data_IF_298880840833
#
_entry.id   IF_298880840833
#
_cell.length_a   1.000
_cell.length_b   1.000
_cell.length_c   1.000
_cell.angle_alpha   90.00
_cell.angle_beta   90.00
_cell.angle_gamma   90.00
#
_symmetry.space_group_name_H-M   'P 1'
#
loop_
_entity.id
_entity.type
_entity.pdbx_description
1 polymer ?
#
# COMPACT_ATOMS: atom_id res chain seq x y z
N UNK A 1 -9.69 15.92 -0.07
CA UNK A 1 -10.55 16.12 -1.70
C UNK A 1 -11.39 15.81 -1.52
N UNK A 2 -12.60 16.39 -1.43
CA UNK A 2 -13.67 15.51 -1.68
C UNK A 2 -14.78 15.05 -2.33
N UNK A 3 -14.55 14.21 -3.33
CA UNK A 3 -14.97 13.83 -4.72
C UNK A 3 -16.23 13.14 -4.88
N UNK A 4 -17.16 13.00 -4.71
CA UNK A 4 -18.07 12.46 -5.24
C UNK A 4 -17.86 10.93 -5.54
N UNK A 5 -18.09 9.84 -4.79
CA UNK A 5 -17.65 8.68 -5.05
C UNK A 5 -18.27 8.19 -6.42
N UNK A 6 -17.22 7.86 -7.91
CA UNK A 6 -18.14 7.33 -8.77
C UNK A 6 -18.13 5.84 -8.74
N UNK A 7 -19.37 5.73 -8.78
CA UNK A 7 -19.61 3.86 -9.52
C UNK A 7 -18.40 3.36 -10.27
N UNK A 8 -18.24 2.01 -9.58
CA UNK A 8 -17.71 1.31 -10.01
C UNK A 8 -16.23 2.08 -10.06
N UNK A 9 -15.71 3.36 -9.63
CA UNK A 9 -14.28 3.85 -9.73
C UNK A 9 -13.11 3.75 -7.88
N UNK A 10 -12.84 2.68 -7.93
CA UNK A 10 -12.36 2.60 -6.64
C UNK A 10 -10.91 1.65 -6.76
N UNK A 11 -10.15 1.48 -5.60
CA UNK A 11 -9.43 0.65 -5.58
C UNK A 11 -9.03 -0.27 -5.95
N UNK A 12 -10.12 -1.34 -5.23
CA UNK A 12 -10.75 -2.81 -5.27
C UNK A 12 -10.54 -2.69 -7.00
N UNK A 13 -11.52 -2.13 -7.84
CA UNK A 13 -11.61 -2.51 -9.33
C UNK A 13 -10.00 -2.11 -9.83
N UNK A 14 -9.44 -1.28 -9.68
CA UNK A 14 -7.93 -0.78 -10.31
C UNK A 14 -7.32 -2.12 -9.86
N UNK A 15 -6.90 -2.50 -8.38
CA UNK A 15 -6.38 -4.05 -8.39
C UNK A 15 -6.40 -4.78 -9.09
N UNK A 16 -7.82 -5.47 -9.24
CA UNK A 16 -8.16 -6.07 -9.94
C UNK A 16 -7.63 -6.00 -11.46
N UNK A 17 -8.13 -4.60 -11.70
CA UNK A 17 -7.78 -4.95 -13.64
C UNK A 17 -6.10 -5.09 -13.55
N UNK A 18 -5.52 -4.54 -12.69
CA UNK A 18 -3.51 -4.47 -12.42
C UNK A 18 -3.32 -6.07 -12.63
N UNK A 19 -4.27 -6.52 -12.13
CA UNK A 19 -4.20 -7.91 -11.50
C UNK A 19 -4.43 -8.97 -13.12
N UNK A 20 -5.19 -8.61 -13.89
CA UNK A 20 -5.58 -9.14 -15.08
C UNK A 20 -5.11 -8.67 -15.91
N UNK A 21 -4.31 -7.64 -15.75
CA UNK A 21 -3.34 -7.74 -17.14
C UNK A 21 -1.87 -8.41 -17.08
N UNK A 22 -1.98 -9.22 -16.09
CA UNK A 22 -0.58 -10.04 -16.38
C UNK A 22 0.25 -9.32 -14.75
N UNK A 23 -0.06 -8.99 -14.23
CA UNK A 23 1.15 -8.74 -12.94
C UNK A 23 -0.04 -9.38 -11.47
N UNK A 24 0.47 -10.60 -11.16
CA UNK A 24 0.17 -11.31 -10.77
C UNK A 24 0.26 -11.07 -8.95
N UNK A 25 1.37 -10.47 -8.44
CA UNK A 25 1.60 -10.04 -7.37
C UNK A 25 1.22 -8.52 -6.72
N UNK A 26 -0.31 -8.36 -6.98
CA UNK A 26 -0.90 -6.74 -6.27
C UNK A 26 -1.91 -7.46 -5.66
N UNK A 27 -2.11 -7.32 -4.53
CA UNK A 27 -1.95 -6.69 -3.15
C UNK A 27 -3.22 -5.46 -2.83
N UNK A 28 -4.14 -5.43 -2.42
CA UNK A 28 -5.52 -4.97 -2.42
C UNK A 28 -5.48 -4.64 -0.42
N UNK A 29 -5.50 -3.95 0.01
CA UNK A 29 -5.60 -3.47 1.42
C UNK A 29 -6.77 -2.48 1.96
N UNK A 30 -7.62 -2.46 2.35
CA UNK A 30 -8.54 -1.53 2.93
C UNK A 30 -7.98 -0.88 4.23
N UNK A 31 -6.99 -1.36 4.93
CA UNK A 31 -6.81 -0.75 5.95
C UNK A 31 -5.28 -0.52 6.13
N UNK A 32 -4.79 0.65 6.43
CA UNK A 32 -3.27 1.13 6.58
C UNK A 32 -2.35 -0.05 6.95
N UNK A 33 -3.33 -0.31 8.09
CA UNK A 33 -2.01 -0.81 9.44
C UNK A 33 -1.95 -1.95 8.85
N UNK A 34 -2.80 -3.05 8.36
CA UNK A 34 -2.77 -4.39 7.77
C UNK A 34 -1.72 -4.25 6.60
N UNK A 35 -1.23 -3.03 5.97
CA UNK A 35 -0.78 -3.15 4.50
C UNK A 35 0.57 -2.57 5.13
N UNK A 36 0.89 -1.82 6.49
CA UNK A 36 1.78 -1.86 6.78
C UNK A 36 2.49 -2.86 8.17
N UNK A 37 1.71 -3.75 8.55
CA UNK A 37 2.02 -5.15 9.22
C UNK A 37 2.67 -6.14 7.85
N UNK A 38 2.07 -5.93 6.87
CA UNK A 38 2.41 -6.82 5.95
C UNK A 38 4.05 -6.70 5.06
N UNK A 39 3.91 -4.94 4.79
CA UNK A 39 5.20 -4.65 4.57
C UNK A 39 6.25 -4.76 5.50
N UNK A 40 6.24 -4.46 6.86
CA UNK A 40 7.27 -4.98 7.90
C UNK A 40 7.61 -6.47 7.93
N UNK A 41 6.67 -7.52 8.09
CA UNK A 41 6.85 -8.80 8.14
C UNK A 41 7.50 -9.27 6.74
N UNK A 42 7.33 -8.58 5.73
CA UNK A 42 7.92 -9.01 4.31
C UNK A 42 9.40 -8.19 3.82
N UNK A 43 9.49 -6.91 3.88
CA UNK A 43 10.52 -6.58 4.28
C UNK A 43 11.85 -7.05 4.81
N UNK A 44 13.20 -6.93 4.15
CA UNK A 44 14.38 -7.81 4.42
C UNK A 44 15.78 -6.58 4.17
N UNK A 45 16.52 -6.76 4.74
CA UNK A 45 17.75 -6.06 4.80
C UNK A 45 18.31 -5.79 3.24
N UNK A 46 18.22 -4.91 2.66
CA UNK A 46 18.52 -4.50 1.00
C UNK A 46 17.81 -4.41 0.53
N UNK A 47 16.52 -4.64 0.99
CA UNK A 47 15.01 -3.95 0.38
C UNK A 47 14.26 -2.48 0.04
N UNK A 48 13.99 -2.06 -1.29
CA UNK A 48 13.69 -0.49 -1.27
C UNK A 48 12.03 -0.47 -1.71
N UNK A 49 11.47 -0.08 -0.68
CA UNK A 49 10.24 0.46 -0.32
C UNK A 49 9.92 1.30 -0.93
N UNK A 50 8.62 1.81 -2.32
CA UNK A 50 8.89 3.05 -1.97
C UNK A 50 6.81 3.18 -1.72
N UNK A 51 6.71 4.46 -1.14
CA UNK A 51 5.41 4.86 -0.94
C UNK A 51 5.02 5.86 -2.08
N UNK A 52 3.77 5.89 -3.17
CA UNK A 52 3.35 6.26 -4.39
C UNK A 52 2.03 7.04 -3.69
N UNK A 53 1.70 7.97 -4.16
CA UNK A 53 -0.35 8.32 -4.47
C UNK A 53 0.08 10.08 -3.77
N UNK A 54 -0.75 10.63 -4.09
CA UNK A 54 -1.37 12.06 -3.93
C UNK A 54 -2.06 11.63 -2.17
N UNK A 55 -2.05 12.88 -1.29
CA UNK A 55 -2.61 12.87 -0.16
C UNK A 55 -2.07 11.86 1.05
N UNK A 56 -2.28 11.38 2.27
CA UNK A 56 -1.69 11.17 3.24
C UNK A 56 -1.21 9.95 3.28
N UNK A 57 -0.44 9.58 1.86
CA UNK A 57 0.42 8.30 2.07
C UNK A 57 1.83 8.54 2.31
N UNK A 58 2.22 9.55 2.44
CA UNK A 58 3.75 9.65 3.46
C UNK A 58 3.71 9.38 4.87
N UNK A 59 2.77 9.51 5.66
CA UNK A 59 2.34 9.33 6.38
C UNK A 59 2.25 7.58 7.42
N UNK A 60 1.91 6.63 5.94
CA UNK A 60 1.95 5.66 5.73
C UNK A 60 3.83 4.92 6.03
N UNK A 61 4.46 5.64 5.05
CA UNK A 61 5.95 5.90 4.82
C UNK A 61 6.88 5.80 6.28
N UNK A 62 6.09 6.99 6.39
CA UNK A 62 6.99 7.10 8.17
C UNK A 62 6.44 6.18 8.95
N UNK A 63 5.43 5.62 8.99
CA UNK A 63 5.15 4.47 10.05
C UNK A 63 5.89 3.03 9.70
N UNK A 64 5.77 2.91 8.43
CA UNK A 64 6.77 1.93 8.08
C UNK A 64 7.71 1.96 8.75
N UNK A 65 9.02 2.76 8.02
CA UNK A 65 10.16 3.12 9.21
C UNK A 65 10.62 3.06 10.72
N UNK A 66 9.53 3.47 11.00
CA UNK A 66 9.33 3.42 12.37
C UNK A 66 9.20 1.89 13.29
N UNK A 67 8.32 1.05 12.59
CA UNK A 67 7.86 -0.07 12.94
C UNK A 67 9.20 -1.67 12.32
N UNK A 68 10.17 -0.95 11.10
CA UNK A 68 11.28 -1.62 11.01
C UNK A 68 12.48 -1.55 11.91
N UNK A 69 12.16 0.04 12.04
CA UNK A 69 13.74 0.45 13.09
C UNK A 69 13.44 -0.57 14.43
N UNK A 70 11.82 -0.92 15.05
CA UNK A 70 11.67 -1.34 16.32
C UNK A 70 11.84 -2.83 16.23
N UNK A 71 11.72 -3.23 15.01
CA UNK A 71 12.56 -5.16 15.13
C UNK A 71 13.47 -5.42 14.68
N UNK A 72 14.65 -3.93 14.52
CA UNK A 72 15.89 -3.74 14.22
C UNK A 72 16.48 -4.09 15.09
#
# INVERSE_FOLDING_TARGET
AGEKEMKNVNSKVLAKAIQKAGNKDVHYYSDNNKLIEKITRTAKPGDVVITLGAGNIWAVGEKIVQELKKTS
#
